data_IF_669235243894
#
_entry.id   IF_669235243894
#
_cell.length_a   1.000
_cell.length_b   1.000
_cell.length_c   1.000
_cell.angle_alpha   90.00
_cell.angle_beta   90.00
_cell.angle_gamma   90.00
#
_symmetry.space_group_name_H-M   'P 1'
#
loop_
_entity.id
_entity.type
_entity.pdbx_description
1 polymer ?
#
# COMPACT_ATOMS: atom_id res chain seq x y z
N UNK A 1 -4.81 6.31 -32.96
CA UNK A 1 -6.89 6.45 -33.76
C UNK A 1 -7.60 6.03 -32.11
N UNK A 2 -7.90 5.23 -31.18
CA UNK A 2 -8.87 5.10 -30.27
C UNK A 2 -8.25 6.69 -29.49
N UNK A 3 -7.75 6.72 -28.69
CA UNK A 3 -6.92 7.82 -27.94
C UNK A 3 -7.75 8.99 -28.17
N UNK A 4 -7.50 9.58 -29.75
CA UNK A 4 -8.34 11.00 -30.11
C UNK A 4 -9.31 11.01 -30.84
N UNK A 5 -9.85 10.29 -30.71
CA UNK A 5 -11.59 9.92 -30.43
C UNK A 5 -12.29 9.90 -29.59
N UNK A 6 -11.80 9.98 -28.30
CA UNK A 6 -12.42 9.61 -26.48
C UNK A 6 -11.84 11.08 -26.49
N UNK A 7 -11.06 11.79 -26.72
CA UNK A 7 -10.23 13.43 -26.21
C UNK A 7 -11.54 13.70 -27.22
N UNK A 8 -11.85 13.79 -28.25
CA UNK A 8 -12.76 13.99 -29.23
C UNK A 8 -13.99 14.73 -28.88
N UNK A 9 -14.54 12.96 -28.29
CA UNK A 9 -15.89 12.64 -27.72
C UNK A 9 -16.43 13.95 -26.50
N UNK A 10 -15.31 13.70 -25.75
CA UNK A 10 -15.11 14.73 -24.33
C UNK A 10 -15.22 16.37 -24.83
N UNK A 11 -14.39 16.38 -25.59
CA UNK A 11 -14.20 18.34 -25.67
C UNK A 11 -15.88 18.51 -26.67
N UNK A 12 -16.12 17.42 -27.71
CA UNK A 12 -17.79 17.93 -28.49
C UNK A 12 -18.54 17.83 -27.22
N UNK A 13 -18.63 16.92 -25.92
CA UNK A 13 -19.60 16.80 -24.80
C UNK A 13 -19.68 18.25 -23.84
N UNK A 14 -18.58 18.66 -24.10
CA UNK A 14 -18.07 20.24 -23.16
C UNK A 14 -18.42 21.52 -23.68
N UNK A 15 -17.91 21.16 -25.41
CA UNK A 15 -18.64 22.41 -26.33
C UNK A 15 -20.71 22.05 -26.28
N UNK A 16 -20.61 20.67 -26.26
CA UNK A 16 -21.95 21.28 -26.26
C UNK A 16 -22.86 21.55 -25.16
N UNK A 17 -22.32 20.79 -23.83
CA UNK A 17 -22.94 21.53 -22.69
C UNK A 17 -22.47 22.92 -22.31
N UNK A 18 -21.40 23.70 -22.77
CA UNK A 18 -21.30 25.16 -22.85
C UNK A 18 -22.24 26.02 -24.06
N UNK A 19 -22.41 25.57 -24.81
CA UNK A 19 -23.22 25.99 -25.73
C UNK A 19 -24.67 25.75 -25.58
N UNK A 20 -25.09 24.56 -24.67
CA UNK A 20 -26.05 24.62 -23.87
C UNK A 20 -26.63 25.52 -22.69
N UNK A 21 -25.63 25.96 -21.99
CA UNK A 21 -25.59 26.84 -21.38
C UNK A 21 -25.64 28.45 -21.50
N UNK A 22 -25.06 28.92 -22.63
CA UNK A 22 -25.14 30.03 -23.08
C UNK A 22 -26.74 30.02 -23.49
N UNK A 23 -27.41 29.39 -23.95
CA UNK A 23 -28.92 29.52 -24.32
C UNK A 23 -30.04 29.71 -23.29
N UNK A 24 -29.73 29.22 -22.01
CA UNK A 24 -30.92 29.51 -21.21
C UNK A 24 -30.28 31.20 -20.18
N UNK A 25 -31.67 31.40 -20.73
CA UNK A 25 -31.49 33.18 -19.66
C UNK A 25 -32.67 32.86 -18.23
N UNK A 26 -32.37 33.32 -16.94
CA UNK A 26 -32.85 33.15 -16.03
C UNK A 26 -32.44 32.52 -14.73
N UNK A 27 -32.54 32.66 -13.78
CA UNK A 27 -32.03 32.45 -12.46
C UNK A 27 -32.23 30.52 -12.25
N UNK A 28 -33.23 29.82 -12.83
CA UNK A 28 -33.00 28.59 -12.64
C UNK A 28 -31.49 27.61 -13.08
N UNK A 29 -30.84 28.63 -14.02
CA UNK A 29 -29.70 27.87 -14.22
C UNK A 29 -28.76 27.64 -13.03
N UNK A 30 -28.72 28.26 -11.77
CA UNK A 30 -27.99 28.04 -10.91
C UNK A 30 -28.13 27.01 -10.26
N UNK A 31 -29.10 26.32 -10.16
CA UNK A 31 -29.62 25.54 -9.84
C UNK A 31 -29.11 23.80 -10.58
N UNK A 32 -29.51 23.94 -11.98
CA UNK A 32 -29.54 23.04 -12.91
C UNK A 32 -27.64 23.23 -13.04
N UNK A 33 -26.86 24.23 -13.26
CA UNK A 33 -25.74 23.66 -13.47
C UNK A 33 -24.76 23.34 -12.24
N UNK A 34 -25.37 23.30 -11.06
CA UNK A 34 -25.08 22.96 -9.68
C UNK A 34 -25.42 21.60 -9.90
N UNK A 35 -26.57 20.87 -9.89
CA UNK A 35 -26.88 19.80 -10.37
C UNK A 35 -26.29 18.84 -11.33
N UNK A 36 -26.06 19.31 -12.30
CA UNK A 36 -25.43 18.72 -13.72
C UNK A 36 -24.15 18.93 -13.25
N UNK A 37 -23.20 19.31 -12.83
CA UNK A 37 -21.98 19.32 -12.59
C UNK A 37 -21.17 18.52 -11.72
N UNK A 38 -22.45 18.24 -10.64
CA UNK A 38 -22.52 17.33 -9.20
C UNK A 38 -22.40 16.05 -10.04
N UNK A 39 -23.69 16.40 -11.20
CA UNK A 39 -24.02 14.62 -11.65
C UNK A 39 -22.36 14.13 -12.05
N UNK A 40 -21.97 15.10 -13.26
CA UNK A 40 -21.02 14.89 -14.05
C UNK A 40 -20.09 14.74 -13.20
N UNK A 41 -19.92 15.72 -12.22
CA UNK A 41 -18.84 14.80 -10.83
C UNK A 41 -18.90 13.51 -10.40
N UNK A 42 -19.87 13.01 -10.35
CA UNK A 42 -20.16 11.76 -9.56
C UNK A 42 -19.70 10.71 -11.18
N UNK A 43 -20.64 11.18 -12.04
CA UNK A 43 -20.30 10.07 -12.96
C UNK A 43 -18.79 9.81 -13.50
N UNK A 44 -17.89 10.93 -13.28
CA UNK A 44 -16.81 10.89 -13.96
C UNK A 44 -16.22 10.35 -12.33
N UNK A 45 -16.96 10.08 -11.58
CA UNK A 45 -15.89 9.83 -10.22
C UNK A 45 -16.26 7.52 -10.62
N UNK A 46 -17.43 7.71 -11.38
CA UNK A 46 -17.93 6.33 -11.37
C UNK A 46 -17.28 5.64 -12.87
N UNK A 47 -16.84 6.74 -13.92
CA UNK A 47 -15.60 6.34 -14.79
C UNK A 47 -14.42 6.05 -14.09
N UNK A 48 -14.64 5.15 -13.60
CA UNK A 48 -13.52 4.31 -13.16
C UNK A 48 -12.00 4.96 -13.47
N UNK A 49 -11.74 5.55 -12.53
CA UNK A 49 -10.06 5.44 -11.78
C UNK A 49 -10.69 4.33 -11.20
N UNK A 50 -9.39 3.45 -11.96
CA UNK A 50 -8.90 1.98 -11.46
C UNK A 50 -8.31 2.13 -9.84
N UNK A 51 -8.58 2.36 -9.17
CA UNK A 51 -8.34 2.08 -7.77
C UNK A 51 -6.86 1.02 -7.59
N UNK A 52 -7.56 -0.19 -8.18
CA UNK A 52 -6.59 -1.30 -8.37
C UNK A 52 -5.35 -1.41 -9.56
N UNK A 53 -5.68 -0.81 -10.23
CA UNK A 53 -4.28 -0.58 -11.39
C UNK A 53 -3.50 0.26 -10.22
N UNK A 54 -3.50 1.32 -9.25
CA UNK A 54 -2.78 2.10 -8.69
C UNK A 54 -2.23 1.56 -7.50
N UNK A 55 -3.07 0.91 -6.76
CA UNK A 55 -3.12 -0.21 -5.63
C UNK A 55 -1.63 -0.86 -6.13
N UNK A 56 -1.69 -1.78 -7.26
CA UNK A 56 -0.74 -2.66 -7.38
C UNK A 56 0.06 -1.99 -8.25
N UNK A 57 0.33 -0.66 -8.51
CA UNK A 57 1.05 0.00 -8.97
C UNK A 57 2.22 0.69 -8.19
N UNK A 58 1.43 0.95 -6.69
CA UNK A 58 2.16 1.59 -5.81
C UNK A 58 2.58 0.26 -4.99
N UNK A 59 2.21 -0.51 -5.29
CA UNK A 59 2.65 -2.08 -4.30
C UNK A 59 3.69 -2.64 -5.00
N UNK A 60 3.96 -2.85 -5.96
CA UNK A 60 4.98 -3.65 -6.96
C UNK A 60 6.40 -2.27 -6.67
N UNK A 61 5.91 -1.08 -7.00
CA UNK A 61 7.36 -0.25 -6.59
C UNK A 61 7.58 -0.55 -4.62
N UNK A 62 6.97 -0.62 -3.93
CA UNK A 62 7.34 -0.42 -2.62
C UNK A 62 8.04 -1.75 -2.98
N UNK A 63 7.35 -3.06 -3.07
CA UNK A 63 7.68 -4.21 -2.82
C UNK A 63 9.28 -4.87 -4.05
N UNK A 64 9.69 -3.99 -5.11
CA UNK A 64 10.72 -3.63 -5.66
C UNK A 64 12.11 -2.37 -5.07
N UNK A 65 11.33 -1.65 -3.86
CA UNK A 65 11.96 -0.40 -3.47
C UNK A 65 12.38 0.49 -4.35
N UNK A 66 11.29 0.98 -5.44
CA UNK A 66 11.46 1.55 -6.24
C UNK A 66 10.95 3.23 -5.17
N UNK A 67 11.78 4.48 -5.71
CA UNK A 67 11.76 5.35 -5.12
C UNK A 67 10.63 6.61 -5.88
N UNK A 68 9.91 5.70 -7.10
CA UNK A 68 9.27 6.66 -8.14
C UNK A 68 8.39 5.85 -8.38
N UNK A 69 7.13 6.76 -8.43
CA UNK A 69 5.93 6.38 -9.25
C UNK A 69 4.98 7.06 -10.01
N UNK A 70 4.98 7.30 -11.62
CA UNK A 70 4.80 8.04 -12.32
C UNK A 70 3.14 7.88 -12.73
N UNK A 71 1.86 8.06 -12.38
CA UNK A 71 0.61 8.35 -13.19
C UNK A 71 1.03 8.93 -14.44
N UNK A 72 0.43 8.45 -15.27
CA UNK A 72 0.42 9.01 -17.01
C UNK A 72 -0.62 9.04 -17.60
N UNK A 73 -2.52 8.92 -16.97
CA UNK A 73 -3.02 9.00 -17.25
C UNK A 73 -4.64 9.77 -16.58
N UNK A 74 -5.53 10.03 -16.34
CA UNK A 74 -6.43 10.48 -15.56
C UNK A 74 -6.46 10.57 -14.06
N UNK A 75 -5.18 9.58 -13.63
CA UNK A 75 -4.71 9.49 -12.16
C UNK A 75 -4.28 10.97 -11.86
N UNK A 76 -3.73 11.81 -12.70
CA UNK A 76 -2.79 12.99 -12.39
C UNK A 76 -4.31 14.01 -11.25
N UNK A 77 -5.73 13.49 -11.93
CA UNK A 77 -6.75 14.62 -11.24
C UNK A 77 -7.06 13.66 -9.97
N UNK A 78 -6.30 13.03 -9.78
CA UNK A 78 -6.55 12.15 -7.68
C UNK A 78 -6.23 13.21 -6.70
N UNK A 79 -7.18 13.17 -5.51
CA UNK A 79 -6.89 14.09 -4.70
C UNK A 79 -5.38 13.49 -3.94
N UNK A 80 -4.46 14.08 -3.25
CA UNK A 80 -2.92 13.66 -2.70
C UNK A 80 -3.71 12.41 -1.20
N UNK A 81 -5.18 12.75 -0.88
CA UNK A 81 -5.34 11.61 0.12
C UNK A 81 -5.57 10.62 -0.21
N UNK A 82 -6.25 10.22 -1.66
CA UNK A 82 -6.28 8.88 -2.12
C UNK A 82 -5.21 8.24 -2.38
N UNK A 83 -4.21 8.98 -2.70
CA UNK A 83 -2.50 8.31 -2.91
C UNK A 83 -2.72 7.80 -1.75
N UNK A 84 -2.21 8.77 -0.60
CA UNK A 84 -1.49 7.81 0.56
C UNK A 84 -2.74 6.99 1.43
N UNK A 85 -3.95 7.19 1.51
CA UNK A 85 -4.75 6.02 1.88
C UNK A 85 -4.17 4.46 1.43
N UNK A 86 -4.29 5.06 -0.05
CA UNK A 86 -3.72 3.62 -0.34
C UNK A 86 -2.63 3.12 -0.44
N UNK A 87 -1.52 4.41 -0.61
CA UNK A 87 0.30 3.92 -0.01
C UNK A 87 -0.04 3.54 1.43
N UNK A 88 -0.70 3.89 2.26
CA UNK A 88 -0.57 3.69 3.99
C UNK A 88 -1.24 2.41 4.30
N UNK A 89 -2.70 1.61 3.46
CA UNK A 89 -3.11 0.30 3.13
C UNK A 89 -2.05 -0.65 2.95
N UNK A 90 -1.22 -0.50 1.97
CA UNK A 90 -0.53 -1.36 0.87
C UNK A 90 0.80 -1.54 2.08
N UNK A 91 1.32 -0.41 3.00
CA UNK A 91 2.41 -0.69 4.22
C UNK A 91 2.20 -1.47 4.66
N UNK A 92 1.11 -0.74 5.91
CA UNK A 92 0.48 -1.57 6.74
C UNK A 92 -0.20 -3.00 6.39
N UNK A 93 -0.79 -3.62 5.60
CA UNK A 93 -1.18 -4.89 5.30
C UNK A 93 -0.28 -5.51 4.64
N UNK A 94 0.96 -5.06 4.25
CA UNK A 94 2.34 -6.37 3.54
C UNK A 94 3.60 -5.76 4.59
N UNK A 95 3.66 -7.24 5.41
CA UNK A 95 4.85 -7.31 6.28
C UNK A 95 6.31 -7.49 5.74
N UNK A 96 6.28 -7.48 3.92
CA UNK A 96 7.41 -7.53 2.91
C UNK A 96 7.61 -6.15 2.62
N UNK A 97 7.06 -5.18 2.76
CA UNK A 97 7.50 -3.78 2.40
C UNK A 97 7.97 -3.26 3.74
N UNK A 98 9.50 -2.94 4.15
CA UNK A 98 10.00 -2.67 4.80
C UNK A 98 10.84 -0.82 4.58
N UNK A 99 11.43 -0.72 5.73
CA UNK A 99 12.22 0.62 5.64
C UNK A 99 11.49 1.76 4.45
N UNK A 100 10.23 1.80 4.59
CA UNK A 100 9.53 3.17 4.06
C UNK A 100 9.44 4.21 5.29
N UNK A 101 9.76 5.22 4.83
CA UNK A 101 9.97 6.46 5.51
C UNK A 101 9.72 7.57 5.18
N UNK A 102 8.04 7.58 4.48
CA UNK A 102 6.91 8.28 3.81
C UNK A 102 7.30 8.89 2.20
N UNK A 103 6.52 9.71 1.79
CA UNK A 103 5.95 9.99 0.46
C UNK A 103 6.01 11.65 0.10
N UNK A 104 5.73 11.79 -1.05
CA UNK A 104 5.79 13.58 -1.42
C UNK A 104 4.67 12.48 -3.02
N UNK A 105 3.45 13.57 -3.04
CA UNK A 105 3.00 13.10 -4.45
C UNK A 105 2.89 14.93 -4.90
N UNK A 106 3.29 14.77 -6.21
CA UNK A 106 3.17 15.97 -7.18
C UNK A 106 2.43 15.74 -8.19
N UNK A 107 2.30 16.18 -8.65
CA UNK A 107 1.47 16.70 -10.28
C UNK A 107 1.31 15.20 -10.94
N UNK A 108 0.91 14.24 -10.54
CA UNK A 108 0.93 12.92 -11.33
C UNK A 108 1.90 12.05 -10.51
N UNK A 109 3.00 12.67 -9.97
CA UNK A 109 4.48 11.59 -10.02
C UNK A 109 4.64 11.27 -7.83
N UNK A 110 4.37 9.86 -7.61
CA UNK A 110 4.63 9.76 -6.35
C UNK A 110 5.84 9.08 -5.70
N UNK A 111 6.68 10.10 -5.22
CA UNK A 111 8.16 10.26 -4.88
C UNK A 111 8.46 8.94 -3.22
N UNK A 112 8.64 8.16 -3.12
CA UNK A 112 8.84 7.08 -2.03
C UNK A 112 10.09 7.43 -1.50
N UNK A 113 9.78 7.99 0.19
CA UNK A 113 11.31 7.32 0.48
C UNK A 113 11.96 6.05 1.35
N UNK A 114 12.80 5.74 1.53
CA UNK A 114 13.22 4.47 2.15
C UNK A 114 14.45 5.30 3.19
N UNK A 115 14.52 4.27 4.29
CA UNK A 115 15.58 4.09 5.47
C UNK A 115 16.94 3.63 5.21
N UNK A 116 16.93 2.50 3.73
CA UNK A 116 17.32 1.44 3.30
C UNK A 116 17.67 1.59 2.03
N UNK A 117 18.60 1.57 1.15
CA UNK A 117 19.04 1.23 0.11
C UNK A 117 17.80 0.45 -0.89
N UNK A 118 17.65 0.18 -2.00
CA UNK A 118 17.20 -0.85 -2.73
C UNK A 118 17.55 -2.29 -2.43
N UNK A 119 19.30 -1.89 -2.58
CA UNK A 119 19.80 -3.04 -2.82
C UNK A 119 19.82 -4.17 -1.37
N UNK A 120 19.61 -3.31 0.03
CA UNK A 120 19.35 -3.74 1.43
C UNK A 120 17.94 -4.67 1.28
N UNK A 121 16.84 -3.32 0.65
CA UNK A 121 15.72 -3.91 1.06
C UNK A 121 15.65 -5.41 0.09
N UNK A 122 16.07 -5.67 -1.36
CA UNK A 122 16.04 -6.86 -1.80
C UNK A 122 16.55 -8.26 -1.29
N UNK A 123 17.52 -7.80 -0.30
CA UNK A 123 18.41 -9.15 0.62
C UNK A 123 17.89 -9.25 1.46
N UNK A 124 17.42 -8.19 2.18
CA UNK A 124 16.54 -8.34 3.20
C UNK A 124 15.08 -9.49 3.21
N UNK A 125 14.19 -8.81 1.99
CA UNK A 125 13.41 -9.89 1.62
C UNK A 125 14.02 -11.14 1.31
N UNK A 126 14.77 -11.60 0.50
CA UNK A 126 15.69 -13.02 0.07
C UNK A 126 15.58 -13.42 1.80
N UNK A 127 16.39 -12.83 2.31
CA UNK A 127 16.60 -12.91 3.98
C UNK A 127 15.54 -13.97 4.66
N UNK A 128 14.39 -13.33 4.49
CA UNK A 128 12.88 -13.76 5.38
C UNK A 128 12.57 -14.73 4.28
N UNK A 129 12.40 -14.77 3.10
CA UNK A 129 11.88 -15.83 2.25
C UNK A 129 12.37 -17.17 2.96
N UNK A 130 14.09 -16.84 3.12
CA UNK A 130 14.92 -18.39 3.24
C UNK A 130 13.93 -18.89 4.76
N UNK A 131 14.30 -17.54 5.51
CA UNK A 131 13.61 -18.19 7.34
C UNK A 131 12.17 -18.53 6.80
N UNK A 132 11.40 -18.36 6.46
CA UNK A 132 9.89 -18.83 6.12
C UNK A 132 10.08 -20.22 5.83
N UNK A 133 10.68 -20.29 4.33
CA UNK A 133 10.78 -21.54 3.42
C UNK A 133 11.74 -22.90 4.41
N UNK A 134 12.39 -22.16 5.15
CA UNK A 134 12.40 -23.11 6.35
C UNK A 134 11.89 -23.74 7.38
N UNK A 135 10.95 -22.29 8.05
CA UNK A 135 10.17 -23.09 9.02
C UNK A 135 9.13 -23.64 8.76
N UNK A 136 8.63 -23.46 7.28
CA UNK A 136 7.78 -24.39 6.59
C UNK A 136 8.00 -26.08 6.74
N UNK A 137 9.18 -26.00 5.91
CA UNK A 137 9.77 -27.63 5.86
C UNK A 137 9.77 -27.79 7.21
N UNK A 138 10.65 -27.67 8.24
CA UNK A 138 10.77 -28.17 9.68
C UNK A 138 9.80 -28.21 10.94
N UNK A 139 8.96 -27.11 10.59
CA UNK A 139 8.13 -27.19 11.41
C UNK A 139 6.60 -26.92 11.26
N UNK A 140 6.16 -27.36 9.89
CA UNK A 140 4.94 -27.20 9.44
C UNK A 140 4.58 -29.25 8.75
N UNK A 141 3.31 -29.45 9.27
CA UNK A 141 2.95 -30.81 8.87
C UNK A 141 1.32 -30.09 8.12
N UNK A 142 1.71 -31.17 7.29
CA UNK A 142 0.66 -31.08 6.49
C UNK A 142 -1.31 -31.66 7.24
N UNK A 143 -0.89 -31.91 8.01
CA UNK A 143 -1.36 -32.77 9.38
C UNK A 143 -2.00 -31.78 10.32
N UNK A 144 -1.08 -30.72 10.39
CA UNK A 144 -1.57 -29.52 11.56
C UNK A 144 -3.26 -29.38 11.03
N UNK A 145 -3.69 -28.51 12.01
CA UNK A 145 -4.70 -27.77 12.03
C UNK A 145 -4.49 -25.95 11.91
N UNK A 146 -5.15 -25.25 11.25
CA UNK A 146 -4.52 -23.84 11.82
C UNK A 146 -4.67 -23.21 12.83
N UNK A 147 -4.81 -23.62 13.90
CA UNK A 147 -4.42 -23.42 15.19
C UNK A 147 -3.31 -23.84 15.86
N UNK A 148 -2.66 -25.48 15.00
CA UNK A 148 -1.38 -25.60 15.62
C UNK A 148 -0.45 -24.86 14.75
N UNK A 149 -0.57 -24.89 13.41
CA UNK A 149 0.27 -24.01 12.52
C UNK A 149 0.58 -22.57 12.75
N UNK A 150 -0.87 -21.94 13.90
CA UNK A 150 -0.62 -20.77 14.22
C UNK A 150 0.16 -20.63 15.68
N UNK A 151 -0.02 -21.69 15.88
CA UNK A 151 0.91 -22.09 17.76
C UNK A 151 2.20 -22.12 17.19
N UNK A 152 2.34 -22.97 16.48
CA UNK A 152 3.95 -22.98 16.18
C UNK A 152 4.76 -21.74 15.18
N UNK A 153 3.97 -21.32 14.31
CA UNK A 153 4.54 -19.77 14.28
C UNK A 153 4.78 -18.98 15.42
N UNK A 154 3.85 -18.96 16.23
CA UNK A 154 4.15 -17.97 17.65
C UNK A 154 5.53 -18.76 18.38
N UNK A 155 5.34 -19.76 18.64
CA UNK A 155 6.49 -20.37 19.36
C UNK A 155 7.61 -20.32 18.77
N UNK A 156 7.74 -20.30 17.16
CA UNK A 156 8.86 -20.12 16.37
C UNK A 156 9.66 -18.68 16.79
N UNK A 157 8.77 -17.43 16.75
CA UNK A 157 9.00 -16.19 16.92
C UNK A 157 9.93 -15.96 18.03
N UNK A 158 8.89 -16.51 19.25
CA UNK A 158 8.90 -15.48 20.56
C UNK A 158 10.51 -16.78 21.29
N UNK A 159 10.73 -18.30 20.79
CA UNK A 159 11.57 -18.67 21.17
C UNK A 159 13.24 -17.85 20.49
N UNK A 160 12.88 -17.15 19.02
CA UNK A 160 14.08 -16.85 18.58
C UNK A 160 14.05 -15.39 17.61
N UNK A 161 13.60 -14.74 19.07
CA UNK A 161 13.38 -13.27 19.24
C UNK A 161 13.30 -12.49 20.80
N UNK A 162 14.13 -11.10 20.57
CA UNK A 162 13.87 -10.34 21.91
C UNK A 162 13.39 -9.04 21.74
N UNK A 163 12.83 -8.81 22.76
CA UNK A 163 12.24 -7.21 22.51
C UNK A 163 13.15 -6.17 22.31
N UNK A 164 13.24 -5.48 21.52
CA UNK A 164 14.52 -4.42 21.74
C UNK A 164 13.88 -2.92 22.97
N UNK A 165 14.59 -3.22 23.77
CA UNK A 165 14.69 -2.24 24.61
C UNK A 165 14.98 -1.11 24.95
N UNK A 166 16.19 -0.71 23.41
CA UNK A 166 16.62 0.59 23.18
C UNK A 166 15.79 1.92 23.72
N UNK A 167 14.54 2.19 23.10
CA UNK A 167 13.85 3.30 23.96
C UNK A 167 14.14 3.45 25.00
N UNK A 168 13.57 2.77 25.80
CA UNK A 168 13.88 2.67 27.44
C UNK A 168 15.00 2.59 28.04
N UNK A 169 16.43 2.64 27.44
CA UNK A 169 17.74 3.17 27.74
C UNK A 169 17.81 4.69 26.59
N UNK A 170 17.07 5.15 26.34
CA UNK A 170 16.88 6.81 25.76
C UNK A 170 17.87 6.94 24.56
N UNK A 171 18.26 5.30 23.39
CA UNK A 171 18.33 5.17 22.22
C UNK A 171 17.51 4.91 21.12
N UNK A 172 18.08 5.51 20.15
CA UNK A 172 17.19 5.34 19.00
C UNK A 172 17.20 3.93 18.14
N UNK A 173 16.30 3.10 18.17
CA UNK A 173 15.97 2.16 17.35
C UNK A 173 16.43 2.51 15.62
N UNK A 174 17.14 1.03 14.99
CA UNK A 174 17.37 0.81 13.84
C UNK A 174 16.33 0.92 13.50
N UNK A 175 16.37 0.96 12.02
CA UNK A 175 15.22 0.70 11.07
C UNK A 175 14.70 -0.87 11.17
N UNK A 176 15.38 -1.58 11.16
CA UNK A 176 15.60 -3.36 11.53
C UNK A 176 14.46 -3.22 12.11
N UNK A 177 14.34 -2.88 13.40
CA UNK A 177 13.44 -3.35 14.39
C UNK A 177 12.21 -3.09 14.19
N UNK A 178 11.77 -2.65 13.58
CA UNK A 178 10.28 -2.45 12.91
C UNK A 178 9.77 -3.27 12.21
N UNK A 179 10.55 -4.29 11.54
CA UNK A 179 10.43 -5.34 10.53
C UNK A 179 10.24 -6.31 10.91
N UNK A 180 10.16 -7.14 9.67
CA UNK A 180 9.95 -8.85 10.00
C UNK A 180 11.19 -9.04 9.96
N UNK A 181 11.64 -8.75 9.26
CA UNK A 181 13.68 -8.96 9.21
C UNK A 181 14.29 -9.02 10.49
N UNK A 182 14.25 -7.80 11.52
CA UNK A 182 14.34 -7.91 12.41
C UNK A 182 13.83 -8.64 13.59
N UNK A 183 12.52 -9.18 13.61
CA UNK A 183 12.44 -10.64 13.84
C UNK A 183 12.92 -11.55 13.41
N UNK A 184 12.95 -11.99 12.17
CA UNK A 184 12.65 -13.28 11.89
C UNK A 184 14.54 -13.88 11.50
N UNK A 185 15.22 -12.81 11.26
CA UNK A 185 16.70 -12.85 11.09
C UNK A 185 18.09 -12.36 11.40
N UNK A 186 17.20 -11.04 12.49
CA UNK A 186 18.30 -10.61 13.40
C UNK A 186 18.07 -10.81 14.96
N UNK A 187 16.50 -11.79 15.10
CA UNK A 187 16.01 -11.90 16.40
C UNK A 187 15.97 -10.79 17.57
N UNK A 188 15.70 -9.80 16.83
CA UNK A 188 15.71 -8.45 17.68
C UNK A 188 14.44 -7.37 17.06
N UNK A 189 13.45 -6.87 17.64
CA UNK A 189 12.42 -6.03 17.31
C UNK A 189 11.49 -5.71 18.22
N UNK A 190 10.49 -4.61 17.84
CA UNK A 190 9.82 -3.72 18.91
C UNK A 190 7.68 -4.64 18.40
N UNK A 191 7.20 -4.06 18.70
CA UNK A 191 5.81 -4.51 18.66
C UNK A 191 5.30 -4.97 16.64
N UNK A 192 5.74 -3.87 16.15
CA UNK A 192 5.59 -3.85 14.80
C UNK A 192 6.16 -4.67 13.82
N UNK A 193 7.33 -4.97 14.62
CA UNK A 193 8.48 -6.07 13.85
C UNK A 193 7.43 -7.66 14.23
N UNK A 194 7.06 -7.75 15.12
CA UNK A 194 6.09 -9.49 15.51
C UNK A 194 4.88 -9.06 15.10
N UNK A 195 4.36 -7.93 15.17
CA UNK A 195 3.17 -8.37 14.00
C UNK A 195 3.21 -8.45 12.84
N UNK A 196 4.61 -8.01 12.11
CA UNK A 196 4.80 -7.94 10.52
C UNK A 196 5.46 -9.77 10.17
N UNK A 197 6.28 -9.90 11.74
CA UNK A 197 6.67 -11.39 11.25
C UNK A 197 5.70 -12.61 11.41
N UNK A 198 4.90 -12.60 11.98
CA UNK A 198 3.78 -13.23 12.39
C UNK A 198 2.92 -13.14 11.12
N UNK A 199 2.17 -11.79 10.73
CA UNK A 199 1.75 -12.22 9.03
C UNK A 199 2.25 -12.78 8.21
N UNK A 200 3.77 -11.93 8.06
CA UNK A 200 4.52 -12.52 7.08
C UNK A 200 4.69 -14.59 7.23
N UNK A 201 4.77 -15.18 7.90
CA UNK A 201 4.51 -16.19 8.51
C UNK A 201 3.04 -17.19 7.92
N UNK A 202 2.73 -16.54 8.43
CA UNK A 202 0.64 -17.21 8.18
C UNK A 202 0.05 -16.79 6.76
N UNK A 203 0.67 -15.80 6.36
CA UNK A 203 0.63 -15.93 4.90
C UNK A 203 1.38 -16.67 4.04
N UNK A 204 2.15 -16.99 4.35
CA UNK A 204 3.22 -18.23 3.60
C UNK A 204 2.68 -19.38 4.03
N UNK A 205 1.82 -19.60 4.76
CA UNK A 205 0.60 -20.87 5.20
C UNK A 205 -0.39 -20.65 4.83
N UNK A 206 -0.99 -19.89 3.89
CA UNK A 206 -2.03 -19.25 3.51
C UNK A 206 -3.53 -19.23 4.50
N UNK A 207 -3.31 -18.81 5.56
CA UNK A 207 -3.54 -18.48 6.54
C UNK A 207 -4.03 -16.84 6.75
N UNK A 208 -5.45 -16.45 6.62
CA UNK A 208 -5.61 -14.96 6.97
C UNK A 208 -5.37 -14.60 8.28
N UNK A 209 -4.67 -13.65 8.32
CA UNK A 209 -4.71 -12.64 9.06
C UNK A 209 -4.39 -10.69 8.89
N UNK A 210 -4.10 -10.04 9.81
CA UNK A 210 -4.32 -8.61 9.29
C UNK A 210 -3.62 -8.28 11.08
N UNK A 211 -2.93 -7.65 10.58
CA UNK A 211 -2.21 -6.18 11.76
C UNK A 211 -3.23 -5.39 12.38
N UNK A 212 -3.14 -5.55 13.54
CA UNK A 212 -4.09 -4.53 14.43
C UNK A 212 -3.32 -3.31 15.09
N UNK A 213 -3.90 -2.26 15.73
CA UNK A 213 -2.97 -1.07 16.35
C UNK A 213 -3.81 -0.94 17.61
N UNK A 214 -3.31 -0.49 18.44
CA UNK A 214 -4.28 -0.11 20.03
C UNK A 214 -3.44 0.33 20.65
N UNK A 215 -4.35 1.07 21.93
CA UNK A 215 -3.82 1.87 23.10
C UNK A 215 -4.23 1.77 24.20
#
# INVERSE_FOLDING_TARGET
>A
MKRLIKILIIETILIAIVFSIILLKDNDFITIENTLSKKIYETVEEITFDKTKIYSKIERALLEGDNEVEFKDLSILMKAEDIFNILDQIVYENPQIMYYNGAEYRFGKLTIYYSKSKKEIKEHQKAIKEVRDNFIINHISGEMTDYEKVLAVHDYIINNSRYDTRLMEGKSLPPESYTSYGILKLGVGVCEGYAKAMKYLLDGLGIESMIVIGH
#
